data_IF_120415751733
#
_entry.id   IF_120415751733
#
_cell.length_a   1.000
_cell.length_b   1.000
_cell.length_c   1.000
_cell.angle_alpha   90.00
_cell.angle_beta   90.00
_cell.angle_gamma   90.00
#
_symmetry.space_group_name_H-M   'P 1'
#
loop_
_entity.id
_entity.type
_entity.pdbx_description
1 polymer ?
#
# COMPACT_ATOMS: atom_id res chain seq x y z
N UNK A 1 19.12 -33.08 33.69
CA UNK A 1 18.69 -31.47 32.90
C UNK A 1 16.86 -31.62 32.62
N UNK A 2 16.15 -31.27 33.63
CA UNK A 2 14.88 -30.46 33.97
C UNK A 2 14.49 -29.86 32.66
N UNK A 3 13.60 -30.90 31.23
CA UNK A 3 12.79 -30.09 30.37
C UNK A 3 12.24 -29.08 30.72
N UNK A 4 12.49 -27.44 30.90
CA UNK A 4 11.22 -26.71 31.03
C UNK A 4 10.16 -26.60 29.69
N UNK A 5 9.00 -26.84 30.18
CA UNK A 5 7.94 -26.90 29.25
C UNK A 5 7.16 -24.95 29.35
N UNK A 6 6.97 -24.74 28.32
CA UNK A 6 6.38 -23.21 28.31
C UNK A 6 5.10 -23.65 27.54
N UNK A 7 4.03 -23.27 28.78
CA UNK A 7 2.78 -23.46 28.01
C UNK A 7 2.11 -22.21 28.02
N UNK A 8 2.41 -21.82 26.81
CA UNK A 8 1.95 -20.58 25.66
C UNK A 8 0.37 -20.91 26.34
N UNK A 9 -0.12 -19.64 26.90
CA UNK A 9 -1.53 -19.38 26.55
C UNK A 9 -2.40 -19.23 25.60
N UNK A 10 -3.46 -19.85 24.93
CA UNK A 10 -4.20 -19.82 23.79
C UNK A 10 -4.72 -18.84 23.69
N UNK A 11 -5.51 -17.94 24.79
CA UNK A 11 -5.89 -16.65 24.35
C UNK A 11 -4.62 -15.49 24.48
N UNK A 12 -3.80 -15.81 24.60
CA UNK A 12 -2.47 -14.56 24.08
C UNK A 12 -2.28 -14.81 22.51
N UNK A 13 -2.26 -16.17 21.69
CA UNK A 13 -2.01 -16.96 20.16
C UNK A 13 -3.12 -15.89 19.83
N UNK A 14 -4.01 -15.96 20.32
CA UNK A 14 -5.67 -15.56 19.41
C UNK A 14 -5.79 -14.36 19.69
N UNK A 15 -5.57 -13.41 20.56
CA UNK A 15 -5.22 -11.91 20.47
C UNK A 15 -4.12 -11.49 19.39
N UNK A 16 -2.79 -12.16 19.20
CA UNK A 16 -1.53 -11.75 18.06
C UNK A 16 -2.26 -12.06 16.81
N UNK A 17 -2.85 -12.93 16.76
CA UNK A 17 -3.57 -13.36 15.40
C UNK A 17 -4.90 -12.26 15.08
N UNK A 18 -5.79 -12.09 16.12
CA UNK A 18 -6.75 -11.61 15.95
C UNK A 18 -6.32 -9.90 15.62
N UNK A 19 -5.53 -9.51 16.60
CA UNK A 19 -4.94 -7.90 16.08
C UNK A 19 -4.07 -8.07 15.05
N UNK A 20 -3.75 -8.81 14.45
CA UNK A 20 -2.73 -9.29 12.93
C UNK A 20 -3.78 -8.64 11.74
N UNK A 21 -5.32 -9.79 11.75
CA UNK A 21 -6.16 -9.08 11.16
C UNK A 21 -6.83 -7.75 11.01
N UNK A 22 -6.85 -7.21 12.05
CA UNK A 22 -7.03 -6.00 12.43
C UNK A 22 -5.98 -4.84 11.93
N UNK A 23 -4.86 -5.15 12.19
CA UNK A 23 -4.12 -3.91 11.62
C UNK A 23 -4.17 -4.33 10.30
N UNK A 24 -4.00 -5.59 9.48
CA UNK A 24 -3.87 -5.68 8.22
C UNK A 24 -5.23 -5.23 7.39
N UNK A 25 -6.23 -5.31 7.83
CA UNK A 25 -7.58 -4.72 7.26
C UNK A 25 -7.35 -2.97 7.58
N UNK A 26 -6.80 -2.24 8.24
CA UNK A 26 -6.98 -1.02 8.88
C UNK A 26 -5.82 -0.36 8.06
N UNK A 27 -4.55 -0.97 7.99
CA UNK A 27 -3.70 -0.39 7.25
C UNK A 27 -4.11 -0.67 5.36
N UNK A 28 -4.80 -1.86 4.80
CA UNK A 28 -5.33 -1.94 3.61
C UNK A 28 -6.10 -0.61 3.51
N UNK A 29 -7.44 -0.37 4.42
CA UNK A 29 -8.42 0.46 4.18
C UNK A 29 -7.11 2.55 4.06
N UNK A 30 -6.11 1.86 5.10
CA UNK A 30 -5.49 3.64 4.81
C UNK A 30 -4.90 3.19 3.29
N UNK A 31 -4.37 2.51 2.72
CA UNK A 31 -4.15 2.17 1.51
C UNK A 31 -4.72 2.58 0.09
N UNK A 32 -5.67 2.59 0.40
CA UNK A 32 -6.76 3.03 -0.66
C UNK A 32 -6.62 4.60 -0.80
N UNK A 33 -6.05 5.65 -0.01
CA UNK A 33 -5.52 6.79 -0.30
C UNK A 33 -4.39 6.53 -0.70
N UNK A 34 -3.78 5.59 -0.84
CA UNK A 34 -2.49 5.89 -2.14
C UNK A 34 -2.95 6.83 -3.52
N UNK A 35 -1.69 7.37 -4.01
CA UNK A 35 -1.62 8.34 -5.09
C UNK A 35 -1.21 7.31 -6.15
N UNK A 36 -1.18 6.88 -7.40
CA UNK A 36 -0.90 6.94 -8.98
C UNK A 36 -0.18 7.82 -9.42
N UNK A 37 1.47 8.25 -9.62
CA UNK A 37 1.57 8.91 -10.36
C UNK A 37 2.33 8.13 -11.67
N UNK A 38 2.57 8.69 -13.01
CA UNK A 38 3.43 8.11 -14.16
C UNK A 38 4.63 9.39 -14.77
N UNK A 39 5.71 8.78 -15.47
CA UNK A 39 5.96 9.91 -16.33
C UNK A 39 5.94 9.00 -17.46
N UNK A 40 5.66 10.04 -18.69
CA UNK A 40 5.64 9.68 -20.02
C UNK A 40 7.63 9.06 -20.78
N UNK A 41 6.94 8.95 -21.29
CA UNK A 41 8.31 7.79 -22.22
C UNK A 41 8.10 8.80 -23.04
N UNK A 42 8.58 10.62 -23.51
CA UNK A 42 8.72 11.32 -24.59
C UNK A 42 10.36 10.98 -25.17
N UNK A 43 10.43 9.85 -26.25
CA UNK A 43 11.36 9.17 -26.87
C UNK A 43 12.42 10.46 -27.39
N UNK A 44 12.21 11.44 -27.49
CA UNK A 44 12.83 12.90 -27.35
C UNK A 44 12.11 14.24 -26.28
N UNK A 45 13.19 13.97 -25.59
CA UNK A 45 12.75 14.94 -24.62
C UNK A 45 12.54 16.79 -25.13
N UNK A 46 11.40 17.41 -24.76
CA UNK A 46 11.88 18.83 -25.04
C UNK A 46 12.53 19.21 -24.23
N UNK A 47 13.55 20.10 -24.34
CA UNK A 47 14.20 20.75 -23.93
C UNK A 47 14.19 22.29 -23.16
N UNK A 48 13.90 23.14 -22.37
CA UNK A 48 13.72 24.16 -22.45
C UNK A 48 15.35 25.22 -22.76
N UNK A 49 15.14 26.12 -22.81
CA UNK A 49 16.18 27.18 -23.25
C UNK A 49 17.01 27.09 -21.66
N UNK A 50 16.74 26.78 -20.83
CA UNK A 50 17.97 26.65 -19.53
C UNK A 50 18.60 25.07 -19.64
N UNK A 51 18.57 24.32 -20.24
CA UNK A 51 18.84 22.93 -20.68
C UNK A 51 18.21 22.22 -19.93
N UNK A 52 16.37 22.31 -18.73
CA UNK A 52 16.40 21.20 -18.67
C UNK A 52 15.22 20.81 -19.19
N UNK A 53 14.62 19.31 -18.73
CA UNK A 53 14.28 18.86 -19.54
C UNK A 53 13.13 18.71 -18.91
N UNK A 54 11.63 18.86 -20.13
CA UNK A 54 10.45 19.78 -19.87
C UNK A 54 9.70 18.36 -19.75
N UNK A 55 9.21 17.92 -18.84
CA UNK A 55 8.55 16.58 -18.72
C UNK A 55 6.87 17.33 -18.51
N UNK A 56 6.58 18.15 -19.15
CA UNK A 56 4.92 18.78 -19.26
C UNK A 56 5.14 18.94 -20.70
N UNK A 57 6.04 18.64 -22.00
CA UNK A 57 5.44 19.30 -23.36
C UNK A 57 4.19 18.46 -23.45
N UNK A 58 3.52 18.71 -24.19
CA UNK A 58 2.19 18.52 -24.65
C UNK A 58 2.47 17.11 -25.56
N UNK A 59 1.95 15.95 -25.45
CA UNK A 59 2.26 14.91 -25.86
C UNK A 59 0.91 14.11 -25.79
N UNK A 60 0.78 12.66 -27.42
CA UNK A 60 -0.29 12.72 -27.34
C UNK A 60 -0.31 11.21 -26.35
N UNK A 61 -1.51 11.10 -25.11
CA UNK A 61 -1.60 10.02 -24.91
C UNK A 61 -1.91 8.58 -25.27
N UNK A 62 -2.28 8.74 -26.78
CA UNK A 62 -2.75 7.95 -27.15
C UNK A 62 -1.54 6.94 -27.79
N UNK A 63 -0.73 7.48 -28.15
CA UNK A 63 0.74 7.01 -28.71
C UNK A 63 1.94 7.33 -27.78
N UNK A 64 1.89 7.66 -26.57
CA UNK A 64 3.41 7.94 -25.65
C UNK A 64 2.85 6.65 -24.12
N UNK A 65 4.02 5.95 -24.93
CA UNK A 65 3.98 4.57 -23.82
C UNK A 65 4.33 5.62 -22.09
N UNK A 66 3.82 4.50 -21.64
CA UNK A 66 4.10 4.85 -20.19
C UNK A 66 5.60 4.58 -20.06
N UNK A 67 6.45 5.64 -19.08
CA UNK A 67 8.48 5.14 -19.01
C UNK A 67 8.23 4.49 -17.70
N UNK A 68 7.19 5.39 -16.57
CA UNK A 68 7.35 4.87 -15.24
C UNK A 68 5.87 5.03 -14.88
N UNK A 69 5.77 4.26 -13.64
CA UNK A 69 4.60 4.12 -13.04
C UNK A 69 4.96 3.63 -11.39
N UNK A 70 4.32 4.75 -10.49
CA UNK A 70 4.72 4.64 -9.66
C UNK A 70 3.28 5.20 -8.28
N UNK A 71 3.27 3.75 -7.24
CA UNK A 71 2.16 4.35 -6.48
C UNK A 71 2.76 5.08 -5.01
N UNK A 72 2.41 6.20 -4.57
CA UNK A 72 2.60 6.61 -3.01
C UNK A 72 1.72 6.48 -2.29
N UNK A 73 2.32 5.36 -1.24
CA UNK A 73 1.13 5.28 0.00
C UNK A 73 0.95 6.49 0.58
N UNK A 74 0.07 6.80 1.67
CA UNK A 74 -0.20 7.51 2.55
C UNK A 74 0.73 7.96 3.67
N UNK A 75 1.75 6.59 3.80
CA UNK A 75 2.88 6.36 4.86
C UNK A 75 4.44 7.08 3.94
N UNK A 76 4.18 7.38 3.10
CA UNK A 76 5.29 8.16 1.78
C UNK A 76 5.74 6.92 1.23
N UNK A 77 5.76 6.07 1.37
CA UNK A 77 6.30 4.83 0.60
C UNK A 77 6.14 5.02 -0.49
N UNK A 78 7.11 5.13 -1.53
CA UNK A 78 7.18 4.92 -3.03
C UNK A 78 7.30 3.21 -3.34
N UNK A 79 6.46 2.86 -4.62
CA UNK A 79 6.49 1.65 -5.04
C UNK A 79 6.46 2.08 -6.65
N UNK A 80 7.31 1.32 -7.00
CA UNK A 80 7.34 1.26 -8.08
C UNK A 80 6.72 0.18 -9.09
N UNK A 81 6.03 0.39 -10.00
CA UNK A 81 4.99 -0.47 -10.50
C UNK A 81 5.28 -0.50 -12.16
N UNK A 82 5.39 -2.13 -12.36
CA UNK A 82 5.88 -2.52 -13.90
C UNK A 82 4.55 -1.74 -14.82
N UNK A 83 5.31 -1.17 -15.59
CA UNK A 83 4.63 -0.12 -16.98
C UNK A 83 4.00 -1.46 -18.01
N UNK A 84 4.48 -2.15 -18.23
CA UNK A 84 4.40 -3.64 -19.22
C UNK A 84 4.21 -3.31 -20.46
N UNK A 85 4.50 -1.82 -20.98
CA UNK A 85 4.30 -1.40 -22.36
C UNK A 85 2.80 -0.63 -22.40
N UNK A 86 2.23 -0.10 -21.10
CA UNK A 86 1.45 0.49 -20.99
C UNK A 86 1.39 1.46 -21.89
N UNK A 87 0.42 2.32 -22.48
CA UNK A 87 0.47 3.67 -22.75
C UNK A 87 0.00 4.68 -21.60
N UNK A 88 -0.04 5.97 -22.28
CA UNK A 88 -0.42 6.48 -21.17
C UNK A 88 -1.99 7.19 -21.13
N UNK A 89 -2.56 6.86 -22.14
CA UNK A 89 -3.82 6.68 -22.82
C UNK A 89 -5.06 5.59 -21.55
N UNK A 90 -4.02 4.57 -20.91
CA UNK A 90 -4.55 3.55 -20.10
C UNK A 90 -5.35 4.33 -18.77
N UNK A 91 -4.18 5.39 -18.29
CA UNK A 91 -4.17 5.58 -17.05
C UNK A 91 -4.86 6.72 -16.95
N UNK A 92 -5.31 7.46 -18.29
CA UNK A 92 -6.46 8.27 -18.00
C UNK A 92 -7.77 7.94 -18.71
N UNK A 93 -7.97 7.21 -19.43
CA UNK A 93 -9.39 6.43 -19.93
C UNK A 93 -9.53 5.54 -19.14
N UNK A 94 -10.96 5.13 -18.96
CA UNK A 94 -11.26 3.96 -18.41
C UNK A 94 -10.74 2.48 -19.01
N UNK A 95 -10.03 1.90 -18.15
CA UNK A 95 -9.04 0.84 -18.62
C UNK A 95 -8.78 -0.27 -18.15
N UNK A 96 -8.57 -1.08 -18.52
CA UNK A 96 -7.98 -2.47 -16.88
C UNK A 96 -7.08 -2.48 -15.81
N UNK A 97 -6.35 -0.75 -15.94
CA UNK A 97 -5.99 -0.19 -15.05
C UNK A 97 -6.56 0.38 -13.70
N UNK A 98 -7.77 0.69 -14.35
CA UNK A 98 -8.93 1.45 -13.98
C UNK A 98 -9.48 0.80 -12.67
N UNK A 99 -10.20 -1.13 -13.07
CA UNK A 99 -10.14 -1.76 -12.45
C UNK A 99 -10.04 -2.13 -11.52
N UNK A 100 -11.15 -2.28 -10.06
CA UNK A 100 -10.88 -2.32 -8.85
C UNK A 100 -10.07 -3.22 -8.31
N UNK A 101 -10.32 -4.50 -9.19
CA UNK A 101 -9.73 -5.76 -9.06
C UNK A 101 -8.15 -5.88 -9.37
N UNK A 102 -7.81 -4.98 -10.08
CA UNK A 102 -6.07 -5.04 -10.29
C UNK A 102 -5.52 -3.95 -9.43
N UNK A 103 -6.24 -2.73 -8.70
CA UNK A 103 -6.03 -2.00 -7.82
C UNK A 103 -5.77 -2.76 -6.60
N UNK A 104 -6.71 -3.85 -6.26
CA UNK A 104 -6.73 -4.02 -4.94
C UNK A 104 -5.30 -4.68 -4.67
N UNK A 105 -5.36 -5.51 -5.56
CA UNK A 105 -3.67 -6.20 -5.47
C UNK A 105 -2.77 -5.22 -5.68
N UNK A 106 -3.07 -3.98 -5.73
CA UNK A 106 -1.69 -3.08 -5.91
C UNK A 106 -1.83 -2.53 -4.04
N UNK A 107 -2.89 -2.50 -3.75
CA UNK A 107 -2.97 -2.04 -2.07
C UNK A 107 -2.58 -3.07 -1.24
N UNK A 108 -2.73 -4.37 -1.55
CA UNK A 108 -2.43 -5.40 -0.69
C UNK A 108 -0.83 -5.65 -1.05
N UNK A 109 0.01 -5.19 -2.30
CA UNK A 109 1.07 -5.25 -1.83
C UNK A 109 2.01 -4.05 -1.41
N UNK A 110 0.99 -2.62 -1.17
CA UNK A 110 1.97 -1.33 -0.45
C UNK A 110 1.28 -1.76 1.29
N UNK A 111 0.68 -2.60 1.59
CA UNK A 111 0.39 -2.78 3.01
C UNK A 111 1.85 -3.73 3.70
N UNK A 112 2.18 -4.62 2.46
CA UNK A 112 3.34 -5.46 2.76
C UNK A 112 4.50 -4.63 2.65
N UNK A 113 4.53 -3.51 1.40
CA UNK A 113 6.09 -2.35 1.50
C UNK A 113 5.61 -1.48 2.88
N UNK A 114 4.74 -1.13 3.51
CA UNK A 114 4.91 -1.11 4.70
C UNK A 114 4.57 -1.38 6.06
N UNK A 115 5.50 -2.60 6.06
CA UNK A 115 5.50 -3.46 6.99
C UNK A 115 5.47 -2.82 8.40
N UNK A 116 6.35 -1.40 8.50
CA UNK A 116 6.79 -0.98 9.92
C UNK A 116 5.61 -0.49 10.25
N UNK A 117 4.84 0.49 9.67
CA UNK A 117 3.45 0.81 10.01
C UNK A 117 2.62 -0.50 10.89
N UNK A 118 2.69 -1.83 9.98
CA UNK A 118 1.54 -2.86 9.93
C UNK A 118 1.93 -3.50 10.80
N UNK A 119 2.98 -3.95 11.38
CA UNK A 119 3.76 -4.17 12.89
C UNK A 119 3.90 -2.91 14.06
N UNK A 120 3.48 -1.50 13.88
CA UNK A 120 3.43 -0.95 14.67
C UNK A 120 1.93 -0.90 15.07
N UNK A 121 0.98 -0.84 13.93
CA UNK A 121 -0.33 -0.80 14.23
C UNK A 121 -0.81 -2.56 14.73
N UNK A 122 -0.10 -3.11 14.84
CA UNK A 122 -0.20 -4.79 15.08
C UNK A 122 -0.05 -4.91 16.48
N UNK A 123 1.09 -4.48 17.12
CA UNK A 123 1.29 -4.48 18.83
C UNK A 123 0.53 -3.68 18.56
N UNK A 124 -0.14 -2.28 18.78
CA UNK A 124 -1.34 -1.16 19.43
C UNK A 124 -2.23 -2.18 19.75
N UNK A 125 -3.36 -2.76 18.04
CA UNK A 125 -4.48 -3.70 17.97
C UNK A 125 -4.11 -4.83 19.71
N UNK A 126 -2.84 -5.24 19.41
CA UNK A 126 -2.66 -6.65 20.47
C UNK A 126 -2.84 -5.94 21.74
N UNK A 127 -1.79 -4.43 22.31
CA UNK A 127 -2.52 -3.89 23.62
C UNK A 127 -4.02 -4.23 23.60
N UNK A 128 -5.02 -3.26 22.72
CA UNK A 128 -5.78 -3.34 22.96
C UNK A 128 -6.57 -3.86 23.69
N UNK A 129 -6.38 -5.37 23.04
CA UNK A 129 -7.31 -6.57 22.73
C UNK A 129 -6.91 -7.57 23.93
N UNK A 130 -5.76 -7.29 24.72
CA UNK A 130 -4.92 -7.66 25.72
C UNK A 130 -5.84 -6.88 26.84
N UNK A 131 -6.12 -5.47 26.99
CA UNK A 131 -6.63 -4.90 27.93
C UNK A 131 -8.00 -4.96 28.11
N UNK A 132 -8.75 -5.32 27.11
CA UNK A 132 -9.86 -5.42 26.98
C UNK A 132 -10.22 -6.88 27.73
N UNK A 133 -9.76 -7.66 27.22
CA UNK A 133 -9.25 -8.85 27.97
C UNK A 133 -9.31 -9.52 28.96
N UNK A 134 -8.33 -8.63 29.94
CA UNK A 134 -7.90 -8.27 31.17
C UNK A 134 -8.99 -7.68 32.00
N UNK A 135 -9.58 -6.58 31.31
CA UNK A 135 -10.40 -5.87 32.58
C UNK A 135 -11.65 -6.21 32.39
N UNK A 136 -12.58 -6.86 31.73
CA UNK A 136 -13.45 -7.69 31.20
C UNK A 136 -14.74 -6.26 30.78
N UNK A 137 -14.32 -5.20 30.20
CA UNK A 137 -14.89 -4.03 30.39
C UNK A 137 -16.00 -4.68 29.30
N UNK A 138 -17.09 -4.72 30.04
CA UNK A 138 -18.63 -5.01 29.51
C UNK A 138 -18.54 -3.34 29.15
N UNK A 139 -18.82 -3.21 27.64
CA UNK A 139 -19.87 -2.13 27.37
C UNK A 139 -20.86 -2.43 27.69
N UNK A 140 -21.28 -2.06 28.91
CA UNK A 140 -23.07 -1.85 28.95
C UNK A 140 -23.56 -0.82 28.05
N UNK A 141 -24.08 -1.03 27.02
CA UNK A 141 -25.48 -0.29 26.32
C UNK A 141 -26.59 -0.82 26.86
#
# INVERSE_FOLDING_TARGET
>A
MEKKTININHNVLDSIILGFTFALLTVFIIEHFSTFSYIPNLSNPVIDYGHKIILNGEYDTRTTPVGALYQITPFGTRIDLPTNGMMCSELLYDSDFKRYSNKGVLYLKAVFSDYKFLILIWIIYICIILLFKRYRLKLSA
#
